data_IF_139310864737
#
_entry.id   IF_139310864737
#
_cell.length_a   1.000
_cell.length_b   1.000
_cell.length_c   1.000
_cell.angle_alpha   90.00
_cell.angle_beta   90.00
_cell.angle_gamma   90.00
#
_symmetry.space_group_name_H-M   'P 1'
#
loop_
_entity.id
_entity.type
_entity.pdbx_description
1 polymer ?
#
# COMPACT_ATOMS: atom_id res chain seq x y z
N UNK A 1 42.35 -11.49 9.87
CA UNK A 1 41.94 -10.30 8.83
C UNK A 1 40.94 -11.13 8.09
N UNK A 2 39.89 -11.79 8.29
CA UNK A 2 39.54 -12.32 7.22
C UNK A 2 38.74 -11.47 6.61
N UNK A 3 38.70 -12.32 5.01
CA UNK A 3 38.91 -12.06 3.34
C UNK A 3 37.24 -11.86 3.60
N UNK A 4 36.95 -10.55 3.36
CA UNK A 4 35.45 -10.61 2.88
C UNK A 4 35.45 -10.86 1.24
N UNK A 5 34.44 -12.07 1.33
CA UNK A 5 34.39 -12.88 -0.28
C UNK A 5 32.76 -11.27 -0.49
N UNK A 6 32.95 -10.49 -1.37
CA UNK A 6 32.55 -9.79 -2.04
C UNK A 6 31.82 -10.85 -3.57
N UNK A 7 31.12 -11.29 -3.36
CA UNK A 7 30.38 -11.69 -4.56
C UNK A 7 30.11 -10.68 -5.50
N UNK A 8 30.56 -11.13 -6.74
CA UNK A 8 30.62 -9.74 -7.90
C UNK A 8 29.34 -9.30 -8.19
N UNK A 9 29.53 -8.32 -7.99
CA UNK A 9 28.37 -7.83 -8.73
C UNK A 9 27.94 -7.95 -9.93
N UNK A 10 26.49 -8.75 -10.71
CA UNK A 10 26.53 -9.24 -11.60
C UNK A 10 26.69 -7.85 -12.51
N UNK A 11 27.11 -7.98 -13.65
CA UNK A 11 27.70 -6.80 -14.68
C UNK A 11 25.95 -6.31 -14.85
N UNK A 12 26.24 -4.74 -14.87
CA UNK A 12 25.01 -4.29 -15.42
C UNK A 12 23.79 -4.77 -16.58
N UNK A 13 22.81 -5.54 -15.51
CA UNK A 13 21.77 -6.11 -16.56
C UNK A 13 21.02 -4.66 -17.02
N UNK A 14 21.32 -4.86 -18.40
CA UNK A 14 20.48 -3.79 -19.45
C UNK A 14 18.73 -3.54 -18.76
N UNK A 15 19.10 -2.74 -18.02
CA UNK A 15 17.93 -1.99 -17.81
C UNK A 15 17.04 -1.64 -18.82
N UNK A 16 16.00 -2.12 -18.52
CA UNK A 16 15.27 -2.08 -19.50
C UNK A 16 14.76 -0.15 -20.13
N UNK A 17 14.58 0.19 -21.23
CA UNK A 17 14.48 1.49 -21.26
C UNK A 17 12.97 2.27 -20.66
N UNK A 18 12.70 3.57 -20.09
CA UNK A 18 11.53 4.02 -19.39
C UNK A 18 10.41 4.00 -20.34
N UNK A 19 9.41 3.60 -20.04
CA UNK A 19 8.69 3.70 -21.24
C UNK A 19 7.86 5.11 -21.50
N UNK A 20 7.20 5.10 -22.56
CA UNK A 20 7.23 6.75 -23.16
C UNK A 20 6.05 6.88 -23.56
N UNK A 21 5.23 7.91 -22.85
CA UNK A 21 4.01 7.97 -23.59
C UNK A 21 3.61 9.92 -23.91
N UNK A 22 3.07 9.92 -24.63
CA UNK A 22 2.49 11.38 -25.48
C UNK A 22 2.26 12.12 -24.53
N UNK A 23 3.23 13.51 -24.73
CA UNK A 23 2.74 14.80 -23.45
C UNK A 23 3.74 14.26 -22.08
N UNK A 24 4.17 12.89 -21.48
CA UNK A 24 4.83 12.11 -20.75
C UNK A 24 3.93 11.98 -19.35
N UNK A 25 4.65 11.19 -18.29
CA UNK A 25 3.39 10.57 -17.47
C UNK A 25 3.36 11.95 -16.04
N UNK A 26 2.31 12.12 -15.95
CA UNK A 26 1.70 13.14 -15.46
C UNK A 26 1.98 12.47 -13.59
N UNK A 27 2.00 11.12 -13.25
CA UNK A 27 2.30 10.81 -11.78
C UNK A 27 2.89 8.95 -11.65
N UNK A 28 3.73 9.37 -11.14
CA UNK A 28 4.82 8.44 -10.75
C UNK A 28 4.46 7.87 -9.42
N UNK A 29 4.52 6.56 -9.48
CA UNK A 29 4.44 5.26 -7.93
C UNK A 29 5.98 5.02 -7.88
N UNK A 30 7.20 5.28 -7.21
CA UNK A 30 8.14 4.06 -7.04
C UNK A 30 8.47 3.90 -5.86
N UNK A 31 8.36 2.43 -5.61
CA UNK A 31 9.04 1.20 -4.79
C UNK A 31 10.21 1.10 -5.00
N UNK A 32 11.24 1.94 -4.75
CA UNK A 32 12.72 1.74 -4.67
C UNK A 32 13.00 0.29 -4.29
N UNK A 33 13.86 -0.68 -4.53
CA UNK A 33 14.72 -1.20 -3.92
C UNK A 33 16.25 -1.23 -3.34
N UNK A 34 15.77 -0.50 -2.03
CA UNK A 34 16.38 0.25 -1.04
C UNK A 34 17.83 -0.42 -0.37
N UNK A 35 18.89 0.01 -0.23
CA UNK A 35 19.97 -0.84 0.64
C UNK A 35 19.72 -0.66 1.62
N UNK A 36 20.12 -1.37 2.24
CA UNK A 36 20.40 -0.91 4.22
C UNK A 36 21.45 -1.00 4.32
N UNK A 37 22.26 0.05 4.87
CA UNK A 37 23.84 -0.02 5.14
C UNK A 37 23.30 -0.31 6.68
N UNK A 38 23.78 -1.43 7.73
CA UNK A 38 23.67 -1.27 8.85
C UNK A 38 25.42 -0.90 9.59
N UNK A 39 25.24 0.19 10.02
CA UNK A 39 26.76 0.50 11.15
C UNK A 39 27.28 -0.66 11.84
N UNK A 40 26.49 -1.42 11.94
CA UNK A 40 27.25 -2.43 13.25
C UNK A 40 27.83 -3.47 12.78
N UNK A 41 27.48 -4.16 11.38
CA UNK A 41 28.53 -5.29 11.33
C UNK A 41 27.59 -6.70 11.48
N UNK A 42 26.46 -6.57 12.23
CA UNK A 42 25.39 -7.60 12.51
C UNK A 42 24.22 -7.56 11.87
N UNK A 43 24.63 -8.49 11.05
CA UNK A 43 23.44 -9.30 10.13
C UNK A 43 22.01 -9.20 10.60
N UNK A 44 21.46 -8.05 10.48
CA UNK A 44 20.10 -8.52 11.01
C UNK A 44 18.95 -9.35 10.31
N UNK A 45 18.11 -10.26 11.15
CA UNK A 45 17.44 -11.30 10.64
C UNK A 45 17.20 -10.48 9.26
N UNK A 46 16.73 -9.42 8.79
CA UNK A 46 16.19 -8.95 7.42
C UNK A 46 17.19 -9.22 6.72
N UNK A 47 18.42 -9.46 6.61
CA UNK A 47 19.56 -9.25 5.66
C UNK A 47 19.52 -11.05 4.98
N UNK A 48 19.06 -11.80 5.90
CA UNK A 48 18.53 -13.16 5.17
C UNK A 48 17.23 -13.00 3.88
N UNK A 49 16.54 -12.02 4.44
CA UNK A 49 16.00 -11.92 3.24
C UNK A 49 16.01 -11.20 2.31
N UNK A 50 17.13 -10.16 2.25
CA UNK A 50 17.72 -9.08 1.06
C UNK A 50 18.49 -10.33 0.10
N UNK A 51 19.22 -11.30 0.58
CA UNK A 51 19.39 -12.42 0.08
C UNK A 51 18.41 -12.97 -1.30
N UNK A 52 17.33 -12.60 -1.20
CA UNK A 52 16.44 -12.56 -2.32
C UNK A 52 15.59 -11.77 -3.37
N UNK A 53 16.56 -10.51 -2.81
CA UNK A 53 15.67 -9.11 -4.18
C UNK A 53 17.39 -8.57 -4.40
N UNK A 54 17.76 -8.20 -5.74
CA UNK A 54 18.56 -7.30 -6.25
C UNK A 54 18.43 -5.39 -5.16
N UNK A 55 18.89 -4.82 -4.24
CA UNK A 55 19.24 -4.09 -4.06
C UNK A 55 20.07 -2.91 -4.34
N UNK A 56 19.49 -2.09 -4.92
CA UNK A 56 19.95 -0.90 -5.40
C UNK A 56 21.08 0.22 -4.06
N UNK A 57 21.79 0.54 -4.87
CA UNK A 57 22.64 2.09 -4.18
C UNK A 57 22.53 3.09 -4.65
N UNK A 58 21.82 3.91 -3.70
CA UNK A 58 21.21 5.01 -3.53
C UNK A 58 21.27 6.02 -4.99
N UNK A 59 22.96 5.99 -5.06
CA UNK A 59 23.33 6.56 -6.33
C UNK A 59 22.75 5.91 -7.76
N UNK A 60 22.69 4.79 -7.48
CA UNK A 60 21.86 4.47 -8.49
C UNK A 60 20.48 4.56 -8.76
N UNK A 61 19.76 4.66 -7.52
CA UNK A 61 18.56 5.45 -7.60
C UNK A 61 18.34 6.38 -7.93
N UNK A 62 19.00 7.39 -7.89
CA UNK A 62 19.26 9.06 -8.39
C UNK A 62 19.66 9.23 -9.83
N UNK A 63 20.34 8.31 -10.31
CA UNK A 63 21.11 8.17 -11.59
C UNK A 63 19.91 7.55 -12.74
N UNK A 64 18.59 7.15 -12.39
CA UNK A 64 17.61 6.54 -13.27
C UNK A 64 17.30 8.44 -13.84
N UNK A 65 16.65 8.52 -15.04
CA UNK A 65 16.82 10.04 -15.16
C UNK A 65 15.37 9.88 -15.48
N UNK A 66 14.38 10.18 -15.28
CA UNK A 66 13.16 10.58 -15.20
C UNK A 66 12.60 11.87 -16.09
N UNK A 67 13.59 12.78 -16.76
CA UNK A 67 13.52 14.06 -17.02
C UNK A 67 12.46 13.53 -18.84
N UNK A 68 12.65 12.69 -19.66
CA UNK A 68 12.43 12.72 -21.01
C UNK A 68 11.36 12.03 -20.56
N UNK A 69 10.69 11.62 -19.88
CA UNK A 69 9.43 10.57 -20.13
C UNK A 69 8.49 11.35 -18.97
N UNK A 70 8.55 12.44 -18.09
CA UNK A 70 7.92 13.67 -17.41
C UNK A 70 6.99 14.15 -17.95
N UNK A 71 5.66 14.60 -17.61
CA UNK A 71 4.99 15.70 -18.33
C UNK A 71 5.43 17.08 -17.56
N UNK A 72 5.42 18.04 -17.97
CA UNK A 72 6.15 19.52 -17.22
C UNK A 72 5.43 19.49 -16.07
N UNK A 73 4.01 19.31 -16.10
CA UNK A 73 3.69 18.71 -14.65
C UNK A 73 3.14 17.43 -13.54
N UNK A 74 3.80 17.52 -12.66
CA UNK A 74 3.90 15.28 -12.44
C UNK A 74 3.80 15.79 -10.69
N UNK A 75 3.51 14.30 -10.32
CA UNK A 75 3.00 14.40 -9.07
C UNK A 75 4.16 12.86 -9.07
N UNK A 76 4.72 12.54 -7.96
CA UNK A 76 5.49 11.47 -7.86
C UNK A 76 4.91 11.21 -5.97
N UNK A 77 4.85 9.97 -6.07
CA UNK A 77 4.33 9.28 -4.82
C UNK A 77 5.82 8.24 -4.49
N UNK A 78 6.93 8.34 -3.52
CA UNK A 78 7.86 7.47 -3.41
C UNK A 78 8.06 6.76 -1.95
N UNK A 79 7.69 5.36 -2.23
CA UNK A 79 8.02 4.66 -1.07
C UNK A 79 8.92 4.62 -0.16
N UNK A 80 9.79 5.20 0.88
CA UNK A 80 10.28 5.09 1.74
C UNK A 80 10.68 4.44 3.23
N UNK A 81 11.38 3.94 3.29
CA UNK A 81 11.28 3.53 4.74
C UNK A 81 11.66 4.23 6.10
N UNK A 82 10.94 3.97 6.71
CA UNK A 82 11.15 5.27 7.93
C UNK A 82 13.06 5.59 7.69
N UNK A 83 13.96 4.58 8.25
CA UNK A 83 15.20 4.75 8.35
C UNK A 83 15.72 5.43 7.24
N UNK A 84 15.39 5.52 6.20
CA UNK A 84 15.78 6.30 4.99
C UNK A 84 15.39 7.43 4.75
N UNK A 85 14.23 7.70 5.12
CA UNK A 85 13.68 9.20 5.05
C UNK A 85 14.65 10.35 4.41
N UNK A 86 15.75 10.37 4.97
CA UNK A 86 17.08 11.43 4.14
C UNK A 86 17.14 11.07 2.37
N UNK A 87 17.40 9.68 2.34
CA UNK A 87 17.29 9.48 1.35
C UNK A 87 16.29 9.38 0.10
N UNK A 88 15.16 9.16 0.83
CA UNK A 88 14.02 9.24 -0.06
C UNK A 88 13.95 10.79 -0.28
N UNK A 89 14.21 11.83 0.38
CA UNK A 89 14.26 13.27 0.13
C UNK A 89 15.33 13.23 -0.81
N UNK A 90 16.40 13.23 -1.00
CA UNK A 90 17.45 12.82 -2.28
C UNK A 90 17.22 12.54 -3.78
N UNK A 91 16.29 11.23 -3.48
CA UNK A 91 15.82 10.86 -4.72
C UNK A 91 15.05 11.95 -5.17
N UNK A 92 14.25 12.08 -4.34
CA UNK A 92 12.83 13.16 -4.95
C UNK A 92 13.32 14.35 -5.35
N UNK A 93 14.88 15.00 -5.05
CA UNK A 93 15.47 15.89 -5.69
C UNK A 93 16.00 15.69 -7.10
N UNK A 94 16.95 14.60 -6.67
CA UNK A 94 17.32 14.08 -8.38
C UNK A 94 16.52 14.19 -9.74
N UNK A 95 15.41 13.24 -8.81
CA UNK A 95 14.38 13.50 -9.85
C UNK A 95 13.89 14.47 -10.48
N UNK A 96 14.24 15.65 -9.75
CA UNK A 96 13.24 16.88 -10.15
C UNK A 96 12.06 17.05 -9.46
N UNK A 97 11.83 16.46 -8.44
CA UNK A 97 10.81 16.88 -7.28
C UNK A 97 10.67 17.71 -6.22
N UNK A 98 9.80 18.63 -5.97
CA UNK A 98 10.13 19.11 -4.78
C UNK A 98 9.20 18.14 -3.87
N UNK A 99 9.79 17.75 -2.80
CA UNK A 99 8.62 17.52 -1.71
C UNK A 99 7.44 18.49 -0.77
N UNK A 100 6.44 17.67 -0.80
CA UNK A 100 5.02 18.38 -0.35
C UNK A 100 4.71 17.57 0.76
N UNK A 101 4.44 16.63 0.88
CA UNK A 101 3.49 16.07 2.16
C UNK A 101 4.18 14.55 2.03
N UNK A 102 3.83 13.83 2.95
CA UNK A 102 3.54 12.13 2.81
C UNK A 102 2.29 11.57 2.98
N UNK A 103 2.00 10.45 2.84
CA UNK A 103 1.09 9.75 3.66
C UNK A 103 1.64 8.50 4.04
N UNK A 104 1.33 8.32 5.63
CA UNK A 104 1.87 7.23 6.42
C UNK A 104 0.95 6.08 5.82
N UNK A 105 1.23 5.10 6.16
CA UNK A 105 0.94 3.79 5.90
C UNK A 105 1.12 3.24 7.38
N UNK A 106 -0.13 3.01 7.97
CA UNK A 106 0.00 2.26 9.72
C UNK A 106 -0.31 1.39 9.21
N UNK A 107 0.31 0.21 9.62
CA UNK A 107 0.64 -1.23 9.74
C UNK A 107 -0.50 -1.88 10.34
N UNK A 108 -1.36 -2.31 10.71
CA UNK A 108 -2.07 -3.08 11.37
C UNK A 108 -2.43 -4.31 11.89
N UNK A 109 -2.40 -4.71 12.98
CA UNK A 109 -2.49 -6.17 13.06
C UNK A 109 -4.01 -7.25 13.23
N UNK A 110 -3.80 -8.42 12.81
CA UNK A 110 -5.65 -9.02 12.70
C UNK A 110 -6.57 -8.39 13.42
N UNK A 111 -5.74 -8.56 14.94
CA UNK A 111 -7.40 -7.68 16.05
C UNK A 111 -7.14 -6.11 15.58
N UNK A 112 -6.86 -5.67 14.90
CA UNK A 112 -6.69 -3.97 14.68
C UNK A 112 -5.71 -3.27 15.30
N UNK A 113 -4.89 -3.90 16.33
CA UNK A 113 -3.38 -3.16 16.74
C UNK A 113 -2.72 -2.96 15.71
N UNK A 114 -1.34 -2.06 16.37
CA UNK A 114 -0.53 -1.71 15.69
C UNK A 114 0.74 -3.36 15.17
N UNK A 115 1.14 -3.46 14.16
CA UNK A 115 1.63 -4.54 13.83
C UNK A 115 3.02 -4.32 14.59
N UNK A 116 3.31 -4.75 15.89
CA UNK A 116 4.47 -4.71 17.22
C UNK A 116 5.68 -5.34 16.37
N UNK A 117 5.69 -6.42 15.21
CA UNK A 117 6.63 -7.61 15.03
C UNK A 117 8.03 -6.60 13.84
N UNK A 118 7.58 -5.52 13.66
CA UNK A 118 8.16 -4.38 12.81
C UNK A 118 9.87 -4.64 13.84
N UNK A 119 10.58 -4.39 12.78
CA UNK A 119 11.97 -4.16 14.15
C UNK A 119 12.44 -2.81 13.43
N UNK A 120 13.48 -2.88 14.41
CA UNK A 120 14.08 -1.52 14.34
C UNK A 120 14.55 -0.97 16.33
N UNK A 121 15.47 -0.57 16.39
CA UNK A 121 16.64 0.05 17.38
C UNK A 121 16.22 0.48 18.29
N UNK A 122 15.34 1.46 17.91
CA UNK A 122 14.87 2.62 19.15
C UNK A 122 13.31 2.10 18.89
N UNK A 123 12.85 2.22 17.72
CA UNK A 123 11.43 1.75 17.73
C UNK A 123 11.26 0.86 17.27
N UNK A 124 10.13 -0.14 17.57
CA UNK A 124 9.60 -1.38 16.66
C UNK A 124 8.86 -0.50 15.36
N UNK A 125 9.57 -0.44 13.91
CA UNK A 125 8.60 0.48 12.88
C UNK A 125 7.01 -0.40 12.29
N UNK A 126 5.86 0.09 12.94
CA UNK A 126 4.91 -0.04 12.88
C UNK A 126 4.37 0.77 11.22
N UNK A 127 5.24 1.47 10.84
CA UNK A 127 4.70 2.88 9.56
C UNK A 127 5.35 2.42 8.52
N UNK A 128 5.32 2.71 7.26
CA UNK A 128 6.10 3.23 6.18
C UNK A 128 5.56 4.42 5.48
N UNK A 129 7.01 5.30 4.73
CA UNK A 129 6.20 6.39 4.65
C UNK A 129 6.16 6.20 2.84
N UNK A 130 5.29 6.99 2.28
CA UNK A 130 4.66 7.64 1.00
C UNK A 130 5.17 8.67 0.68
N UNK A 131 6.17 9.50 0.38
CA UNK A 131 6.35 10.39 0.15
C UNK A 131 5.51 11.32 -1.29
N UNK A 132 5.02 12.44 -1.18
CA UNK A 132 4.81 13.04 -1.65
C UNK A 132 5.01 14.37 -2.39
N UNK A 133 5.71 14.57 -3.94
CA UNK A 133 6.42 15.25 -4.15
C UNK A 133 5.09 15.69 -5.92
N UNK A 134 6.29 16.85 -5.71
CA UNK A 134 5.64 17.96 -7.09
C UNK A 134 5.96 18.41 -7.80
N UNK A 135 6.57 18.52 -9.36
CA UNK A 135 7.26 19.02 -10.22
C UNK A 135 6.21 19.83 -11.03
N UNK A 136 7.11 21.27 -11.00
CA UNK A 136 6.33 22.04 -11.90
C UNK A 136 4.82 22.27 -10.64
N UNK A 137 3.68 22.94 -10.82
CA UNK A 137 2.74 24.09 -10.68
C UNK A 137 1.83 22.86 -9.98
N UNK A 138 1.49 21.50 -10.45
CA UNK A 138 0.10 20.75 -10.55
C UNK A 138 -0.57 20.43 -8.96
N UNK A 139 -1.58 21.29 -8.44
CA UNK A 139 -2.21 20.55 -7.42
C UNK A 139 -3.15 19.36 -7.67
N UNK A 140 -3.04 18.27 -6.66
CA UNK A 140 -3.87 17.26 -6.25
C UNK A 140 -5.61 17.61 -6.53
N UNK A 141 -6.14 16.64 -7.74
CA UNK A 141 -7.74 16.68 -7.87
C UNK A 141 -8.57 17.36 -6.99
N UNK A 142 -9.18 18.17 -7.25
CA UNK A 142 -10.55 18.23 -6.36
C UNK A 142 -10.99 17.01 -5.51
N UNK A 143 -11.60 15.82 -6.01
CA UNK A 143 -12.02 15.04 -5.38
C UNK A 143 -10.74 14.43 -3.89
N UNK A 144 -9.69 14.67 -4.24
CA UNK A 144 -8.73 13.60 -3.77
C UNK A 144 -8.26 14.93 -2.52
N UNK A 145 -8.52 16.11 -2.36
CA UNK A 145 -8.40 17.20 -1.77
C UNK A 145 -8.72 17.16 -0.32
N UNK A 146 -9.58 16.11 -0.21
CA UNK A 146 -10.27 15.88 1.40
C UNK A 146 -9.53 14.68 2.07
N UNK A 147 -8.59 13.95 1.19
CA UNK A 147 -7.80 12.79 1.27
C UNK A 147 -7.17 12.90 2.95
N UNK A 148 -7.20 11.94 3.72
CA UNK A 148 -6.46 11.88 4.87
C UNK A 148 -4.66 11.56 4.45
N UNK A 149 -4.08 11.77 5.00
CA UNK A 149 -2.55 11.36 4.54
C UNK A 149 -2.23 10.01 5.12
N UNK A 150 -3.34 9.15 5.44
CA UNK A 150 -2.96 7.99 6.13
C UNK A 150 -3.86 6.68 5.35
N UNK A 151 -2.83 5.66 5.60
CA UNK A 151 -3.39 4.51 5.03
C UNK A 151 -3.41 3.77 6.25
N UNK A 152 -4.79 2.90 6.73
CA UNK A 152 -4.68 1.69 7.28
C UNK A 152 -4.88 0.96 7.32
N UNK A 153 -4.12 -0.32 7.10
CA UNK A 153 -4.24 -1.97 6.42
C UNK A 153 -3.10 -2.78 7.17
N UNK A 154 -3.89 -3.91 7.22
CA UNK A 154 -3.21 -5.10 7.46
C UNK A 154 -1.82 -5.10 6.30
N UNK A 155 -0.87 -5.45 7.24
CA UNK A 155 0.67 -5.85 6.40
C UNK A 155 0.04 -6.82 5.96
N UNK A 156 0.61 -6.40 4.41
CA UNK A 156 0.37 -7.59 2.87
C UNK A 156 1.98 -8.73 3.37
N UNK A 157 2.27 -9.34 2.28
CA UNK A 157 3.05 -9.98 2.18
C UNK A 157 4.44 -9.57 2.03
N UNK A 158 5.42 -9.86 1.61
CA UNK A 158 6.65 -9.50 1.93
C UNK A 158 7.10 -8.35 0.80
N UNK A 159 7.23 -7.37 1.36
CA UNK A 159 7.38 -5.92 0.74
C UNK A 159 5.99 -5.45 -0.71
N UNK A 160 5.08 -6.34 0.10
CA UNK A 160 3.55 -6.26 -0.96
C UNK A 160 3.04 -4.42 -0.46
N UNK A 161 2.96 -3.52 -0.97
CA UNK A 161 2.39 -2.12 -0.48
C UNK A 161 0.86 -2.17 -0.96
N UNK A 162 0.37 -1.78 0.34
CA UNK A 162 -1.23 -1.56 0.23
C UNK A 162 -2.11 -1.34 -1.35
N UNK A 163 -2.83 -1.99 -2.20
CA UNK A 163 -3.49 -1.90 -3.06
C UNK A 163 -4.56 -0.42 -3.18
N UNK A 164 -4.93 -0.42 -1.69
CA UNK A 164 -5.55 0.97 -1.13
C UNK A 164 -4.88 2.35 -2.07
N UNK A 165 -3.31 1.98 -2.41
CA UNK A 165 -2.74 3.48 -2.70
C UNK A 165 -3.48 3.32 -3.79
N UNK A 166 -3.75 2.51 -5.35
CA UNK A 166 -4.08 3.27 -6.24
C UNK A 166 -4.89 4.16 -6.29
N UNK A 167 -6.09 3.19 -5.65
CA UNK A 167 -7.24 4.30 -5.76
C UNK A 167 -7.21 5.72 -5.01
N UNK A 168 -6.13 5.77 -3.69
CA UNK A 168 -5.64 6.89 -3.51
C UNK A 168 -5.36 7.93 -4.43
N UNK A 169 -4.17 7.28 -4.81
CA UNK A 169 -3.41 7.80 -6.30
C UNK A 169 -4.17 8.98 -7.52
N UNK A 170 -4.76 7.29 -7.83
CA UNK A 170 -6.05 7.88 -9.02
C UNK A 170 -7.07 9.22 -8.79
N UNK A 171 -7.46 9.19 -7.11
CA UNK A 171 -8.33 10.32 -6.59
C UNK A 171 -7.81 11.53 -6.52
N UNK A 172 -6.03 11.66 -6.81
CA UNK A 172 -5.60 12.65 -5.92
C UNK A 172 -4.67 13.23 -7.23
N UNK A 173 -4.58 12.87 -8.40
CA UNK A 173 -3.43 12.99 -9.41
C UNK A 173 -3.90 12.06 -10.70
N UNK A 174 -4.03 13.50 -11.86
CA UNK A 174 -3.84 12.72 -13.06
C UNK A 174 -3.44 11.73 -13.68
N UNK A 175 -3.36 10.57 -14.62
CA UNK A 175 -3.09 10.10 -15.30
C UNK A 175 -2.05 10.68 -16.78
N UNK A 176 -0.95 10.37 -17.36
CA UNK A 176 -0.89 8.93 -17.38
C UNK A 176 -0.15 9.17 -16.40
N UNK A 177 0.12 7.33 -15.85
CA UNK A 177 0.43 6.80 -14.95
C UNK A 177 1.81 6.06 -15.03
N UNK A 178 2.71 6.23 -14.12
CA UNK A 178 3.80 4.78 -14.31
C UNK A 178 4.25 4.74 -13.17
N UNK A 179 4.55 3.38 -12.54
CA UNK A 179 4.83 2.89 -11.71
C UNK A 179 5.72 2.45 -12.08
N UNK A 180 6.56 2.92 -11.09
CA UNK A 180 8.64 2.14 -10.97
C UNK A 180 9.09 1.27 -9.96
N UNK A 181 9.46 0.12 -10.98
CA UNK A 181 10.01 -0.83 -9.91
C UNK A 181 8.82 -1.66 -9.83
N UNK A 182 7.72 -2.01 -10.37
CA UNK A 182 6.70 -2.81 -10.37
C UNK A 182 7.09 -4.35 -10.26
N UNK A 183 6.49 -4.98 -9.93
CA UNK A 183 6.37 -6.22 -9.53
C UNK A 183 5.25 -6.82 -10.64
N UNK A 184 4.20 -6.41 -10.86
CA UNK A 184 3.05 -6.51 -11.65
C UNK A 184 2.36 -5.85 -12.40
N UNK A 185 1.87 -5.76 -14.02
CA UNK A 185 1.46 -5.03 -14.26
C UNK A 185 0.15 -4.57 -14.02
N UNK A 186 -0.84 -3.08 -14.21
CA UNK A 186 -1.56 -3.05 -13.52
C UNK A 186 -2.85 -2.02 -14.59
N UNK A 187 -3.74 -2.83 -14.54
CA UNK A 187 -4.66 -1.69 -16.15
C UNK A 187 -4.50 -0.44 -15.90
N UNK A 188 -4.33 0.70 -17.22
CA UNK A 188 -4.18 2.09 -16.74
C UNK A 188 -3.33 2.34 -16.40
N UNK A 189 -1.94 1.61 -16.02
CA UNK A 189 -0.62 1.73 -15.33
C UNK A 189 0.70 1.59 -16.39
N UNK A 190 1.17 2.75 -17.07
CA UNK A 190 2.52 1.45 -17.45
C UNK A 190 3.50 1.02 -16.50
N UNK A 191 3.90 -0.55 -16.55
CA UNK A 191 5.20 -0.84 -15.34
C UNK A 191 6.30 -0.68 -15.58
N UNK A 192 7.32 -1.07 -15.39
CA UNK A 192 8.80 -0.38 -15.29
C UNK A 192 9.44 -1.00 -13.94
N UNK A 193 10.47 -2.53 -14.43
CA UNK A 193 11.35 -3.05 -13.55
C UNK A 193 11.13 -4.56 -13.54
N UNK A 194 12.01 -4.96 -13.11
CA UNK A 194 12.53 -6.36 -13.61
C UNK A 194 11.34 -7.76 -13.35
N UNK A 195 10.35 -6.98 -12.44
CA UNK A 195 9.71 -8.34 -12.22
C UNK A 195 8.18 -7.82 -12.80
N UNK A 196 8.32 -6.99 -13.70
CA UNK A 196 6.58 -6.24 -14.62
C UNK A 196 6.40 -7.19 -15.94
N UNK A 197 7.00 -8.34 -15.64
CA UNK A 197 6.19 -9.23 -16.82
C UNK A 197 4.98 -9.94 -16.19
N UNK A 198 3.96 -10.11 -16.89
CA UNK A 198 2.87 -10.75 -16.66
C UNK A 198 2.71 -12.43 -16.33
N UNK A 199 3.77 -12.87 -16.42
CA UNK A 199 3.97 -14.55 -15.90
C UNK A 199 4.16 -14.68 -14.25
N UNK A 200 4.52 -13.38 -13.98
CA UNK A 200 4.95 -13.14 -11.92
C UNK A 200 3.62 -13.51 -11.54
N UNK A 201 3.10 -14.24 -11.16
CA UNK A 201 1.89 -14.45 -9.81
C UNK A 201 2.49 -14.37 -8.69
N UNK A 202 1.90 -13.26 -7.63
CA UNK A 202 2.34 -12.81 -6.58
C UNK A 202 2.52 -14.57 -5.93
N UNK A 203 3.84 -14.77 -5.49
CA UNK A 203 3.80 -15.56 -4.20
C UNK A 203 3.31 -15.79 -2.63
N UNK A 204 2.61 -16.22 -2.39
CA UNK A 204 2.07 -16.20 -0.88
C UNK A 204 0.52 -16.72 -0.69
N UNK A 205 -0.05 -16.82 0.23
CA UNK A 205 -1.62 -17.09 0.58
C UNK A 205 -2.15 -15.43 0.59
N UNK A 206 -2.85 -15.80 -0.72
CA UNK A 206 -3.92 -14.45 -0.66
C UNK A 206 -4.55 -14.62 0.71
N UNK A 207 -4.43 -13.71 1.37
CA UNK A 207 -5.39 -13.16 2.59
C UNK A 207 -6.63 -13.02 1.99
N UNK A 208 -8.05 -13.93 2.14
CA UNK A 208 -9.42 -13.29 1.65
C UNK A 208 -9.52 -12.20 2.18
N UNK A 209 -9.53 -10.97 1.35
CA UNK A 209 -9.97 -9.98 1.57
C UNK A 209 -9.22 -8.83 1.14
N UNK A 210 -8.10 -9.43 0.42
CA UNK A 210 -6.89 -9.10 -0.18
C UNK A 210 -6.69 -9.44 -1.69
N UNK A 211 -7.61 -10.16 -2.58
CA UNK A 211 -7.57 -10.68 -3.68
C UNK A 211 -8.82 -9.76 -4.27
N UNK A 212 -8.83 -9.53 -5.42
CA UNK A 212 -9.46 -8.84 -6.35
C UNK A 212 -10.68 -9.06 -6.22
N UNK A 213 -11.58 -9.12 -4.86
CA UNK A 213 -12.50 -8.97 -4.93
C UNK A 213 -13.16 -7.76 -4.17
N UNK A 214 -13.84 -7.37 -4.63
CA UNK A 214 -14.95 -5.73 -4.57
C UNK A 214 -13.97 -5.22 -3.38
N UNK A 215 -13.47 -4.34 -3.35
CA UNK A 215 -12.30 -3.13 -2.86
C UNK A 215 -13.14 -2.19 -2.01
N UNK A 216 -14.23 -2.73 -1.07
CA UNK A 216 -14.45 -1.16 -0.73
C UNK A 216 -13.60 0.04 -0.68
N UNK A 217 -14.54 0.95 -1.08
CA UNK A 217 -14.10 2.69 -1.01
C UNK A 217 -13.23 2.63 0.39
N UNK A 218 -12.27 3.08 0.81
CA UNK A 218 -11.72 3.38 1.89
C UNK A 218 -12.30 4.98 2.34
N UNK A 219 -13.23 4.90 2.95
CA UNK A 219 -14.32 6.06 3.91
C UNK A 219 -13.27 7.17 4.53
N UNK A 220 -13.16 7.91 4.21
CA UNK A 220 -12.94 8.89 5.71
C UNK A 220 -14.03 9.17 7.13
N UNK A 221 -13.61 9.29 8.15
CA UNK A 221 -14.31 9.58 9.23
C UNK A 221 -15.13 10.94 8.97
N UNK A 222 -16.49 10.77 9.28
CA UNK A 222 -17.25 11.21 8.41
C UNK A 222 -17.26 11.96 7.66
N UNK A 223 -16.71 10.86 6.55
CA UNK A 223 -17.02 11.63 4.73
C UNK A 223 -18.41 11.27 4.34
N UNK A 224 -19.42 12.57 4.39
CA UNK A 224 -20.00 12.63 3.04
C UNK A 224 -19.88 11.86 2.09
N UNK A 225 -20.83 10.63 2.30
CA UNK A 225 -21.07 9.63 0.92
C UNK A 225 -22.28 10.42 0.14
N UNK A 226 -21.97 11.04 -1.06
CA UNK A 226 -23.66 10.92 -1.74
C UNK A 226 -24.37 10.04 -1.58
N UNK A 227 -25.44 9.93 -1.43
CA UNK A 227 -26.47 9.22 -1.54
C UNK A 227 -26.50 8.10 -2.68
N UNK A 228 -26.45 8.10 -4.29
CA UNK A 228 -26.32 6.67 -4.68
C UNK A 228 -24.70 6.07 -4.66
N UNK A 229 -23.80 6.75 -3.75
CA UNK A 229 -22.08 5.84 -3.36
C UNK A 229 -22.75 4.83 -2.28
N UNK A 230 -23.16 5.60 -1.42
CA UNK A 230 -24.14 5.01 -0.17
C UNK A 230 -24.76 3.68 -0.61
N UNK A 231 -25.43 3.82 -1.43
CA UNK A 231 -26.67 3.18 -1.75
C UNK A 231 -25.62 1.55 -2.42
N UNK A 232 -24.85 1.99 -3.66
CA UNK A 232 -24.19 1.14 -4.04
C UNK A 232 -23.39 0.35 -3.15
N UNK A 233 -22.82 0.72 -2.45
CA UNK A 233 -21.82 0.23 -1.15
C UNK A 233 -22.97 -0.59 -0.14
N UNK A 234 -23.84 -0.14 -0.27
CA UNK A 234 -24.75 -0.96 1.14
C UNK A 234 -25.50 -2.08 0.54
N UNK A 235 -25.69 -1.78 -0.97
CA UNK A 235 -25.86 -3.25 -2.05
C UNK A 235 -24.76 -4.30 -1.82
N UNK A 236 -23.34 -3.93 -1.90
CA UNK A 236 -22.74 -4.93 -1.62
C UNK A 236 -22.15 -5.12 -0.17
N UNK A 237 -22.68 -4.72 0.91
CA UNK A 237 -22.39 -5.24 2.31
C UNK A 237 -23.85 -6.01 1.82
N UNK A 238 -24.97 -5.64 2.03
CA UNK A 238 -25.89 -6.44 2.00
C UNK A 238 -26.15 -8.12 1.19
N UNK A 239 -25.46 -7.97 0.51
CA UNK A 239 -24.98 -9.21 -0.78
C UNK A 239 -24.18 -10.14 0.06
N UNK A 240 -23.46 -10.01 1.20
CA UNK A 240 -22.31 -9.99 2.37
C UNK A 240 -23.27 -10.44 3.07
N UNK A 241 -23.82 -9.53 3.49
CA UNK A 241 -24.67 -10.01 4.91
C UNK A 241 -25.95 -11.17 4.89
N UNK A 242 -26.52 -10.67 3.52
CA UNK A 242 -27.66 -12.33 3.23
C UNK A 242 -27.08 -13.57 3.19
N UNK A 243 -25.85 -13.65 3.04
CA UNK A 243 -24.96 -15.07 2.60
C UNK A 243 -24.35 -14.99 4.26
N UNK A 244 -25.08 -14.71 4.90
CA UNK A 244 -24.64 -15.01 6.63
C UNK A 244 -23.61 -14.58 7.30
N UNK A 245 -22.55 -13.48 6.49
CA UNK A 245 -21.98 -12.30 7.35
C UNK A 245 -22.62 -12.16 8.31
N UNK A 246 -22.51 -11.95 9.81
CA UNK A 246 -22.69 -11.38 10.62
C UNK A 246 -21.91 -9.40 10.81
N UNK A 247 -22.23 -8.51 11.27
CA UNK A 247 -21.89 -6.87 11.09
C UNK A 247 -20.73 -6.70 11.56
N UNK A 248 -20.29 -7.82 12.68
CA UNK A 248 -19.23 -7.65 13.26
C UNK A 248 -18.08 -8.07 12.15
N UNK A 249 -18.53 -9.72 11.21
CA UNK A 249 -17.59 -9.95 10.07
C UNK A 249 -17.56 -8.92 9.40
N UNK A 250 -18.67 -8.07 8.80
CA UNK A 250 -18.50 -7.18 7.72
C UNK A 250 -17.57 -5.66 8.34
N UNK A 251 -16.87 -5.74 9.21
CA UNK A 251 -16.36 -4.52 9.90
C UNK A 251 -15.38 -4.97 9.52
N UNK A 252 -14.28 -6.30 9.82
CA UNK A 252 -13.28 -6.84 10.05
C UNK A 252 -12.96 -6.94 8.69
N UNK A 253 -14.00 -6.98 7.69
CA UNK A 253 -13.88 -7.17 6.24
C UNK A 253 -13.34 -6.14 5.36
N UNK A 254 -14.30 -4.78 6.01
CA UNK A 254 -14.20 -3.93 5.08
C UNK A 254 -13.63 -2.34 6.10
N UNK A 255 -13.38 -2.27 6.71
CA UNK A 255 -12.57 -1.58 7.82
C UNK A 255 -13.59 -0.95 8.29
N UNK A 256 -14.77 -0.77 8.16
CA UNK A 256 -16.02 0.18 8.11
C UNK A 256 -16.30 -0.12 10.25
N UNK A 257 -16.42 1.05 10.69
CA UNK A 257 -17.34 1.06 11.80
C UNK A 257 -18.86 0.47 11.54
N UNK A 258 -18.71 -0.48 12.98
CA UNK A 258 -20.35 -0.97 13.26
C UNK A 258 -21.48 0.30 13.01
N UNK A 259 -21.17 1.44 13.21
CA UNK A 259 -22.43 2.27 12.71
C UNK A 259 -22.41 3.01 11.35
N UNK A 260 -21.09 2.73 10.95
CA UNK A 260 -21.36 2.96 9.18
C UNK A 260 -22.34 2.06 8.78
N UNK A 261 -21.42 0.27 9.00
CA UNK A 261 -22.18 -0.22 8.39
C UNK A 261 -23.56 -0.45 8.44
N UNK A 262 -23.73 -0.17 9.97
CA UNK A 262 -25.72 -0.53 9.78
C UNK A 262 -26.44 1.16 9.14
N UNK A 263 -25.62 2.02 8.95
CA UNK A 263 -26.19 2.84 8.22
C UNK A 263 -26.16 2.89 6.84
N UNK A 264 -25.33 2.31 6.05
CA UNK A 264 -25.16 1.67 4.37
C UNK A 264 -26.08 0.29 4.52
N UNK A 265 -26.14 -0.47 5.36
CA UNK A 265 -26.87 -1.74 5.44
C UNK A 265 -28.38 -0.79 5.06
N UNK A 266 -28.96 0.04 6.05
CA UNK A 266 -30.42 0.77 6.20
C UNK A 266 -30.46 1.30 4.83
N UNK A 267 -29.60 1.77 4.25
CA UNK A 267 -29.68 2.85 3.09
C UNK A 267 -29.80 1.95 1.49
N UNK A 268 -29.29 1.14 2.02
CA UNK A 268 -29.95 -0.73 0.75
C UNK A 268 -30.94 -1.39 1.37
N UNK A 269 -31.94 -0.76 1.94
CA UNK A 269 -33.13 -1.51 2.69
C UNK A 269 -32.93 -3.00 3.01
N UNK A 270 -31.80 -3.18 3.75
CA UNK A 270 -31.53 -4.36 4.48
C UNK A 270 -32.29 -4.89 5.62
N UNK A 271 -32.94 -5.70 5.42
CA UNK A 271 -34.05 -5.94 6.97
C UNK A 271 -32.54 -6.52 8.08
N UNK A 272 -32.84 -6.42 8.61
CA UNK A 272 -31.14 -6.90 9.64
C UNK A 272 -31.96 -7.58 10.69
N UNK A 273 -30.88 -9.01 11.27
CA UNK A 273 -30.93 -9.29 11.91
C UNK A 273 -31.24 -9.10 13.18
N UNK A 274 -32.33 -9.68 14.23
CA UNK A 274 -32.82 -9.49 15.08
C UNK A 274 -31.59 -10.07 16.75
N UNK A 275 -30.97 -9.18 17.03
CA UNK A 275 -29.80 -9.26 18.36
C UNK A 275 -30.30 -10.78 19.24
N UNK A 276 -29.51 -12.24 18.41
CA UNK A 276 -29.70 -12.77 19.64
C UNK A 276 -28.84 -12.75 20.25
N UNK A 277 -29.30 -13.24 21.54
CA UNK A 277 -29.07 -13.52 22.94
C UNK A 277 -28.25 -14.72 23.02
N UNK A 278 -26.86 -14.21 23.05
CA UNK A 278 -25.72 -15.58 23.22
C UNK A 278 -25.49 -16.10 24.30
N UNK A 279 -26.95 -17.56 24.11
CA UNK A 279 -26.82 -18.30 25.32
C UNK A 279 -25.25 -18.84 25.16
N UNK A 280 -24.88 -18.27 26.53
CA UNK A 280 -23.62 -19.28 26.93
C UNK A 280 -24.24 -20.73 27.61
N UNK A 281 -23.66 -21.50 26.12
CA UNK A 281 -23.70 -23.17 26.96
C UNK A 281 -22.75 -23.40 27.34
N UNK A 282 -22.70 -23.28 29.03
CA UNK A 282 -22.28 -23.55 30.13
C UNK A 282 -22.14 -25.16 30.15
N UNK A 283 -20.97 -25.38 29.49
CA UNK A 283 -20.75 -27.39 29.54
C UNK A 283 -20.26 -27.15 30.98
N UNK A 284 -20.96 -28.10 31.74
CA UNK A 284 -21.03 -28.50 33.15
C UNK A 284 -20.47 -29.78 32.47
N UNK A 285 -18.92 -30.27 32.99
CA UNK A 285 -18.76 -31.69 32.77
C UNK A 285 -18.47 -31.96 33.79
N UNK A 286 -19.48 -32.73 34.64
CA UNK A 286 -19.23 -33.74 36.35
C UNK A 286 -18.17 -34.73 35.69
N UNK A 287 -17.30 -34.41 36.69
CA UNK A 287 -16.75 -35.74 37.06
C UNK A 287 -17.15 -36.25 38.42
N UNK A 288 -17.66 -37.71 38.01
CA UNK A 288 -17.65 -38.76 38.84
C UNK A 288 -16.91 -39.29 38.91
N UNK A 289 -16.24 -39.65 40.03
CA UNK A 289 -15.83 -40.39 40.92
C UNK A 289 -15.00 -41.74 40.15
#
# INVERSE_FOLDING_TARGET
MPRMDTKPLRPEQDTPPLPTVVGGFSTVLADPPWRFSNRTGKVAPEHRRLDRYSTMSLDNIMAIDLKPVLAPNAHLYLWVPNALLPDGMKVMEAWGFRYVSNIVWAKRRKDGGPDGRGVGFYFRNVTELLLFGVKGSMRTLPPGRSQVNMIETRKREHSRKPDEQYALIESCSPGPYLEMFARHAREGWSAWGDESSNDVKPRGVVHKGYGGGDIFPMLAPNEHVNKDRAKAIGEKLRGMYEKGMSIRQLTEETGYSIQRIRILLNEANTNLRSRGRSTKTCNQTSFEI
#
